data_IF_633225746096
#
_entry.id   IF_633225746096
#
_cell.length_a   1.000
_cell.length_b   1.000
_cell.length_c   1.000
_cell.angle_alpha   90.00
_cell.angle_beta   90.00
_cell.angle_gamma   90.00
#
_symmetry.space_group_name_H-M   'P 1'
#
loop_
_entity.id
_entity.type
_entity.pdbx_description
1 polymer ?
#
# COMPACT_ATOMS: atom_id res chain seq x y z
N UNK A 1 4.33 21.19 -5.95
CA UNK A 1 5.27 20.49 -6.71
C UNK A 1 4.61 18.66 -5.74
N UNK A 2 4.55 17.87 -6.63
CA UNK A 2 4.30 16.64 -5.96
C UNK A 2 5.49 15.98 -5.13
N UNK A 3 5.32 15.34 -3.71
CA UNK A 3 6.29 14.88 -2.73
C UNK A 3 7.33 13.93 -3.94
N UNK A 4 8.67 14.02 -3.94
CA UNK A 4 9.28 13.16 -4.40
C UNK A 4 9.23 11.26 -3.97
N UNK A 5 8.81 11.15 -2.91
CA UNK A 5 7.82 10.10 -2.17
C UNK A 5 8.01 8.89 -3.07
N UNK A 6 8.05 7.63 -3.25
CA UNK A 6 7.81 6.90 -4.06
C UNK A 6 7.69 5.24 -3.18
N UNK A 7 6.82 4.15 -3.87
CA UNK A 7 6.53 2.82 -2.75
C UNK A 7 6.49 1.87 -3.96
N UNK A 8 7.04 0.68 -3.65
CA UNK A 8 6.81 -0.31 -4.69
C UNK A 8 5.48 -1.21 -4.30
N UNK A 9 4.75 -1.02 -4.71
CA UNK A 9 3.54 -2.08 -4.65
C UNK A 9 3.70 -3.37 -5.31
N UNK A 10 3.50 -4.14 -4.64
CA UNK A 10 3.49 -5.55 -4.53
C UNK A 10 2.42 -6.40 -4.70
N UNK A 11 1.81 -7.15 -5.65
CA UNK A 11 0.56 -7.51 -6.23
C UNK A 11 0.62 -8.71 -6.48
N UNK A 12 0.07 -9.91 -6.11
CA UNK A 12 -0.33 -11.14 -6.67
C UNK A 12 -0.72 -11.25 -7.65
N UNK A 13 -0.28 -11.48 -8.46
CA UNK A 13 -1.45 -11.66 -10.00
C UNK A 13 -1.06 -13.35 -10.32
N UNK A 14 -2.52 -14.19 -10.79
CA UNK A 14 -2.47 -15.13 -11.38
C UNK A 14 -1.68 -15.01 -12.88
N UNK A 15 -0.94 -15.88 -13.35
CA UNK A 15 0.08 -15.68 -14.59
C UNK A 15 0.18 -17.14 -15.56
N UNK A 16 -0.88 -18.00 -14.82
CA UNK A 16 -1.68 -19.13 -15.97
C UNK A 16 -2.19 -20.35 -14.58
N UNK A 17 -2.14 -21.50 -15.46
CA UNK A 17 -2.67 -22.71 -15.03
C UNK A 17 -1.51 -23.83 -15.01
N UNK A 18 -1.04 -24.80 -13.84
CA UNK A 18 -0.29 -26.13 -14.58
C UNK A 18 -1.04 -26.98 -15.34
N UNK A 19 -0.39 -28.10 -15.66
CA UNK A 19 -1.02 -29.50 -16.49
C UNK A 19 -2.32 -29.81 -15.75
N UNK A 20 -2.34 -29.09 -14.12
CA UNK A 20 -3.39 -29.81 -13.07
C UNK A 20 -4.81 -29.06 -12.78
N UNK A 21 -4.43 -27.92 -14.18
CA UNK A 21 -5.41 -26.68 -13.71
C UNK A 21 -5.41 -26.13 -12.32
N UNK A 22 -4.24 -26.31 -11.56
CA UNK A 22 -3.83 -25.29 -10.71
C UNK A 22 -3.14 -24.13 -10.57
N UNK A 23 -4.00 -22.80 -10.31
CA UNK A 23 -3.36 -21.18 -11.11
C UNK A 23 -2.25 -21.13 -10.15
N UNK A 24 -1.51 -20.61 -10.98
CA UNK A 24 -0.24 -20.04 -10.49
C UNK A 24 0.10 -18.57 -10.46
N UNK A 25 0.33 -18.40 -9.68
CA UNK A 25 0.76 -16.98 -8.85
C UNK A 25 2.44 -16.69 -8.79
N UNK A 26 2.29 -15.27 -9.53
CA UNK A 26 3.40 -14.31 -9.40
C UNK A 26 3.14 -12.80 -8.54
N UNK A 27 4.37 -12.52 -8.44
CA UNK A 27 4.61 -11.09 -7.46
C UNK A 27 5.09 -10.20 -8.20
N UNK A 28 4.06 -9.22 -8.85
CA UNK A 28 4.35 -8.28 -9.91
C UNK A 28 4.37 -6.89 -9.28
N UNK A 29 5.89 -6.39 -9.36
CA UNK A 29 6.25 -4.88 -8.38
C UNK A 29 5.92 -3.75 -9.09
N UNK A 30 5.85 -2.81 -8.97
CA UNK A 30 5.00 -1.38 -9.32
C UNK A 30 5.56 -0.63 -8.40
N UNK A 31 6.50 0.16 -9.55
CA UNK A 31 7.14 1.40 -8.65
C UNK A 31 6.18 2.61 -8.79
N UNK A 32 5.48 2.83 -7.75
CA UNK A 32 4.12 4.56 -7.63
C UNK A 32 5.04 5.25 -6.97
N UNK A 33 5.32 6.88 -7.96
CA UNK A 33 5.62 7.85 -7.43
C UNK A 33 4.94 8.92 -7.01
N UNK A 34 5.09 10.27 -6.46
CA UNK A 34 4.05 10.93 -6.16
C UNK A 34 3.26 10.56 -5.04
N UNK A 35 3.12 9.45 -3.67
CA UNK A 35 2.52 9.15 -2.74
C UNK A 35 3.07 10.38 -1.56
N UNK A 36 1.48 10.45 -0.66
CA UNK A 36 2.56 10.97 0.62
C UNK A 36 1.92 9.77 1.50
N UNK A 37 2.92 9.58 2.82
CA UNK A 37 3.22 8.88 3.58
C UNK A 37 3.14 9.71 4.89
N UNK A 38 1.75 9.19 5.59
CA UNK A 38 1.64 9.73 6.91
C UNK A 38 1.53 8.51 8.36
N UNK A 39 1.50 9.14 9.16
CA UNK A 39 1.65 7.85 10.51
C UNK A 39 0.40 7.82 10.83
N UNK A 40 -0.16 6.54 10.73
CA UNK A 40 -1.45 5.92 11.20
C UNK A 40 -1.70 6.05 12.62
N UNK A 41 -2.43 6.47 12.87
CA UNK A 41 -3.41 6.81 14.72
C UNK A 41 -2.84 6.13 15.96
N UNK A 42 -2.39 4.85 15.41
CA UNK A 42 -1.38 4.06 16.26
C UNK A 42 -0.18 4.21 16.35
N UNK A 43 0.40 4.82 14.99
CA UNK A 43 1.97 4.79 15.35
C UNK A 43 2.39 6.35 16.23
N UNK A 44 1.14 7.23 16.58
CA UNK A 44 1.31 8.13 17.59
C UNK A 44 1.08 8.26 18.90
N UNK A 45 0.81 6.71 19.30
CA UNK A 45 0.66 6.31 20.40
C UNK A 45 1.74 5.45 21.55
N UNK A 46 2.66 5.28 20.38
CA UNK A 46 3.89 4.54 20.63
C UNK A 46 5.41 4.27 20.86
N UNK A 47 5.60 5.63 21.15
CA UNK A 47 7.23 6.21 21.01
C UNK A 47 7.63 5.28 22.23
N UNK A 48 7.04 4.25 22.78
CA UNK A 48 8.22 3.37 24.31
C UNK A 48 7.74 2.08 23.88
N UNK A 49 7.43 1.35 23.47
CA UNK A 49 7.64 -0.19 23.76
C UNK A 49 8.68 -0.79 22.68
N UNK A 50 9.38 -1.82 22.81
CA UNK A 50 10.19 -2.52 22.16
C UNK A 50 10.38 -3.46 21.46
N UNK A 51 8.86 -4.21 21.47
CA UNK A 51 8.80 -5.77 21.78
C UNK A 51 7.59 -5.97 20.70
N UNK A 52 6.64 -4.82 19.95
CA UNK A 52 5.36 -5.86 19.45
C UNK A 52 4.68 -4.39 18.50
N UNK A 53 5.50 -3.37 17.89
CA UNK A 53 4.35 -2.45 17.31
C UNK A 53 4.28 -2.77 15.95
N UNK A 54 3.14 -3.09 15.64
CA UNK A 54 2.61 -2.73 14.42
C UNK A 54 2.49 -1.62 14.00
N UNK A 55 3.91 -1.23 13.48
CA UNK A 55 3.67 0.30 13.03
C UNK A 55 2.93 0.22 11.49
N UNK A 56 1.40 1.12 12.00
CA UNK A 56 0.53 1.38 11.13
C UNK A 56 0.33 2.51 10.25
N UNK A 57 0.47 2.64 9.21
CA UNK A 57 0.57 4.24 8.62
C UNK A 57 -0.03 4.12 7.40
N UNK A 58 -0.11 5.55 7.20
CA UNK A 58 -1.24 5.79 5.55
C UNK A 58 -0.43 6.08 4.39
N UNK A 59 -0.81 5.56 3.33
CA UNK A 59 -0.04 6.03 1.87
C UNK A 59 -1.33 6.49 1.14
N UNK A 60 -1.38 7.83 1.25
CA UNK A 60 -2.14 8.65 0.25
C UNK A 60 -1.54 8.47 -1.30
N UNK A 61 -2.25 7.72 -2.55
CA UNK A 61 -2.13 7.82 -3.71
C UNK A 61 -2.43 8.72 -4.64
N UNK A 62 -1.43 8.51 -5.70
CA UNK A 62 -1.76 9.51 -6.35
C UNK A 62 -3.48 9.22 -7.32
N UNK A 63 -3.92 10.82 -7.85
CA UNK A 63 -4.98 11.06 -8.46
C UNK A 63 -5.13 9.77 -9.44
N UNK A 64 -5.86 9.12 -10.40
CA UNK A 64 -6.16 8.07 -11.31
C UNK A 64 -5.05 7.12 -10.89
N UNK A 65 -4.27 6.37 -10.12
CA UNK A 65 -3.58 5.41 -9.93
C UNK A 65 -4.89 4.29 -10.12
N UNK A 66 -5.78 4.83 -9.73
CA UNK A 66 -7.12 3.47 -10.25
C UNK A 66 -6.71 1.88 -10.04
N UNK A 67 -5.83 1.84 -9.53
CA UNK A 67 -5.66 -0.18 -9.16
C UNK A 67 -5.77 -0.09 -8.25
N UNK A 68 -6.99 -1.69 -7.56
CA UNK A 68 -6.86 -2.20 -6.10
C UNK A 68 -6.03 -1.75 -5.56
N UNK A 69 -5.64 -1.94 -4.15
CA UNK A 69 -4.93 -2.33 -3.26
C UNK A 69 -5.08 -3.47 -2.52
N UNK A 70 -6.37 -3.79 -2.64
CA UNK A 70 -6.45 -5.11 -1.80
C UNK A 70 -5.83 -6.21 -2.01
N UNK A 71 -5.29 -6.64 -0.77
CA UNK A 71 -4.54 -8.11 -0.71
C UNK A 71 -3.14 -7.49 -1.42
N UNK A 72 -2.71 -6.17 -1.68
CA UNK A 72 -1.33 -5.84 -1.99
C UNK A 72 -0.30 -5.84 -0.60
N UNK A 73 1.19 -6.01 -1.34
CA UNK A 73 2.04 -5.55 -0.14
C UNK A 73 2.49 -4.40 -1.03
N UNK A 74 2.89 -3.24 -0.30
CA UNK A 74 4.01 -2.26 -0.49
C UNK A 74 5.65 -1.88 0.84
N UNK A 75 6.26 -2.26 -0.41
CA UNK A 75 7.58 -1.50 0.02
C UNK A 75 8.16 -0.50 -0.33
N UNK A 76 8.37 0.22 1.32
CA UNK A 76 9.00 1.51 1.51
C UNK A 76 10.15 1.51 2.48
N UNK A 77 11.25 2.71 2.17
CA UNK A 77 12.07 2.53 3.07
C UNK A 77 13.28 1.18 3.79
N UNK A 78 12.47 0.17 2.91
CA UNK A 78 13.56 -1.17 2.70
C UNK A 78 12.22 -1.85 3.80
N UNK A 79 11.49 -1.73 4.51
CA UNK A 79 10.27 -2.47 5.13
C UNK A 79 9.13 -3.17 3.74
N UNK A 80 8.61 -4.03 4.55
CA UNK A 80 7.37 -4.33 3.49
C UNK A 80 6.29 -4.53 4.23
N UNK A 81 5.26 -3.95 4.19
CA UNK A 81 3.99 -3.47 4.63
C UNK A 81 2.79 -4.30 3.87
N UNK A 82 1.70 -4.54 4.51
CA UNK A 82 0.49 -5.23 3.95
C UNK A 82 -0.72 -4.24 4.25
N UNK A 83 -1.05 -4.06 2.97
CA UNK A 83 -2.62 -3.43 2.88
C UNK A 83 -3.69 -4.05 3.84
N UNK A 84 -3.98 -3.03 4.14
CA UNK A 84 -5.23 -3.13 5.03
C UNK A 84 -6.61 -3.15 4.53
N UNK A 85 -7.84 -3.86 4.58
CA UNK A 85 -8.68 -3.90 3.76
C UNK A 85 -8.61 -3.97 2.29
N UNK A 86 -9.54 -2.60 1.86
CA UNK A 86 -9.68 -2.56 0.09
C UNK A 86 -10.07 -0.76 0.52
N UNK A 87 -8.83 -0.19 0.42
CA UNK A 87 -8.99 1.07 0.07
C UNK A 87 -9.56 1.87 -1.30
N UNK A 88 -10.54 2.36 -1.36
CA UNK A 88 -11.32 3.40 -2.28
C UNK A 88 -10.66 4.77 -2.85
N UNK A 89 -10.93 4.83 -3.86
CA UNK A 89 -10.48 6.20 -3.97
C UNK A 89 -11.68 7.00 -3.60
N UNK A 90 -11.63 8.18 -3.14
CA UNK A 90 -12.26 9.28 -2.45
C UNK A 90 -13.41 9.77 -3.92
N UNK A 91 -14.47 9.90 -3.64
CA UNK A 91 -15.42 10.01 -4.55
C UNK A 91 -15.52 11.25 -5.56
N UNK A 92 -14.74 11.34 -6.83
CA UNK A 92 -15.49 11.87 -8.19
C UNK A 92 -14.06 13.36 -7.33
N UNK A 93 -14.19 14.05 -9.04
CA UNK A 93 -13.45 15.77 -9.44
C UNK A 93 -13.47 16.25 -8.40
N UNK A 94 -14.15 16.41 -7.65
CA UNK A 94 -14.38 17.18 -6.04
C UNK A 94 -13.00 17.32 -5.03
N UNK A 95 -12.80 15.86 -5.12
CA UNK A 95 -11.64 16.13 -4.02
C UNK A 95 -10.49 17.03 -4.25
N UNK A 96 -9.81 18.17 -3.07
CA UNK A 96 -9.19 18.66 -3.99
C UNK A 96 -7.61 18.56 -3.32
N UNK A 97 -6.41 18.99 -4.29
CA UNK A 97 -5.20 18.08 -3.64
C UNK A 97 -4.63 16.48 -5.04
N UNK A 98 -3.41 16.48 -4.62
CA UNK A 98 -3.38 15.51 -6.07
C UNK A 98 -3.41 13.93 -5.57
N UNK A 99 -4.21 13.61 -4.42
CA UNK A 99 -4.45 12.23 -3.64
C UNK A 99 -6.09 12.04 -3.80
N UNK A 100 -6.08 10.75 -3.83
CA UNK A 100 -7.68 10.10 -4.02
C UNK A 100 -8.07 8.94 -3.28
N UNK A 101 -6.78 8.72 -3.11
CA UNK A 101 -6.88 7.17 -2.50
C UNK A 101 -5.91 6.86 -1.38
N UNK A 102 -6.37 6.81 0.48
CA UNK A 102 -5.90 6.41 1.02
C UNK A 102 -5.82 4.87 1.75
N UNK A 103 -4.82 4.30 1.21
CA UNK A 103 -4.25 2.89 2.04
C UNK A 103 -3.65 2.96 3.50
N UNK A 104 -4.08 2.57 4.52
CA UNK A 104 -3.82 1.98 5.82
C UNK A 104 -3.35 1.11 5.34
N UNK A 105 -1.79 0.53 5.94
CA UNK A 105 -1.08 -0.79 5.91
C UNK A 105 -0.20 -0.81 7.52
N UNK A 106 0.18 -2.17 7.26
CA UNK A 106 0.58 -2.26 8.63
C UNK A 106 1.88 -3.69 8.52
N UNK A 107 2.82 -3.05 8.81
CA UNK A 107 4.34 -3.92 8.76
C UNK A 107 3.65 -5.39 8.96
N UNK A 108 4.76 -5.81 8.18
CA UNK A 108 4.76 -7.80 8.07
C UNK A 108 6.21 -8.00 8.33
N UNK A 109 6.12 -8.31 9.80
CA UNK A 109 7.57 -9.05 10.09
C UNK A 109 7.59 -10.34 9.69
N UNK A 110 8.97 -10.48 9.17
CA UNK A 110 8.71 -11.75 8.43
C UNK A 110 9.44 -12.95 9.78
#
# INVERSE_FOLDING_TARGET
MLPKTSVTVIRRQEVGKDPFNTSIYENVREDVAGVLVTPGATSDLDASRPEGVRVAYTIHFPKGYGKTLKGCLVQHLGDTYRVIGDPQPYMGDGTPGPWDMAAEVERVDG
#
